data_IF_960292940406
#
_entry.id   IF_960292940406
#
_cell.length_a   1.000
_cell.length_b   1.000
_cell.length_c   1.000
_cell.angle_alpha   90.00
_cell.angle_beta   90.00
_cell.angle_gamma   90.00
#
_symmetry.space_group_name_H-M   'P 1'
#
loop_
_entity.id
_entity.type
_entity.pdbx_description
1 polymer ?
#
# COMPACT_ATOMS: atom_id res chain seq x y z
N UNK A 1 -1.46 1.83 14.83
CA UNK A 1 -2.44 1.35 13.82
C UNK A 1 -4.16 0.51 14.15
N UNK A 2 -4.94 1.55 13.43
CA UNK A 2 -5.95 2.14 13.51
C UNK A 2 -7.18 1.02 12.71
N UNK A 3 -6.52 0.56 11.57
CA UNK A 3 -6.82 0.09 10.10
C UNK A 3 -8.45 -0.77 10.17
N UNK A 4 -8.75 -1.59 11.22
CA UNK A 4 -9.63 -2.20 11.38
C UNK A 4 -11.21 -1.74 11.63
N UNK A 5 -10.87 -0.75 12.72
CA UNK A 5 -11.88 0.27 13.20
C UNK A 5 -12.49 0.94 12.18
N UNK A 6 -11.49 1.74 11.65
CA UNK A 6 -11.82 3.02 10.72
C UNK A 6 -12.41 2.05 9.37
N UNK A 7 -12.04 1.18 9.32
CA UNK A 7 -13.03 0.15 7.44
C UNK A 7 -14.15 -0.16 8.14
N UNK A 8 -14.17 -0.47 9.63
CA UNK A 8 -15.40 -1.12 9.94
C UNK A 8 -16.53 0.32 10.37
N UNK A 9 -16.31 1.08 10.88
CA UNK A 9 -16.94 2.60 10.88
C UNK A 9 -17.35 2.69 9.96
N UNK A 10 -16.36 3.06 8.70
CA UNK A 10 -17.08 3.57 7.38
C UNK A 10 -17.73 2.26 6.84
N UNK A 11 -17.89 1.50 7.39
CA UNK A 11 -18.71 0.40 6.09
C UNK A 11 -20.16 0.25 7.07
N UNK A 12 -20.22 0.37 8.38
CA UNK A 12 -20.71 0.33 9.56
C UNK A 12 -21.80 1.81 9.45
N UNK A 13 -21.20 3.09 8.75
CA UNK A 13 -22.10 4.04 8.91
C UNK A 13 -22.44 4.27 6.91
N UNK A 14 -21.65 3.46 5.82
CA UNK A 14 -21.99 3.64 4.62
C UNK A 14 -23.00 2.42 3.75
N UNK A 15 -22.45 0.99 4.51
CA UNK A 15 -23.04 -0.11 4.53
C UNK A 15 -21.96 -1.08 3.26
N UNK A 16 -20.98 -0.66 2.47
CA UNK A 16 -20.09 -0.97 1.60
C UNK A 16 -18.83 -0.07 1.39
N UNK A 17 -17.85 -0.96 0.97
CA UNK A 17 -16.90 -0.20 0.71
C UNK A 17 -16.54 -0.56 -1.04
N UNK A 18 -17.42 0.26 -1.95
CA UNK A 18 -16.81 0.07 -3.47
C UNK A 18 -15.31 0.55 -3.81
N UNK A 19 -14.88 1.27 -3.23
CA UNK A 19 -13.52 1.86 -3.77
C UNK A 19 -12.91 2.01 -2.16
N UNK A 20 -11.56 1.95 -2.76
CA UNK A 20 -10.19 2.16 -1.48
C UNK A 20 -8.80 2.73 -2.24
N UNK A 21 -8.58 3.72 -2.16
CA UNK A 21 -7.25 4.44 -1.89
C UNK A 21 -6.11 4.54 -0.98
N UNK A 22 -5.04 4.08 -1.51
CA UNK A 22 -4.14 3.46 -0.58
C UNK A 22 -3.00 4.62 -0.90
N UNK A 23 -2.70 5.86 -0.32
CA UNK A 23 -2.01 6.93 -0.99
C UNK A 23 -0.99 6.81 0.53
N UNK A 24 -1.31 6.72 1.59
CA UNK A 24 -0.07 7.19 2.87
C UNK A 24 1.30 6.67 2.11
N UNK A 25 2.27 7.80 2.00
CA UNK A 25 3.78 7.83 2.04
C UNK A 25 4.74 9.71 2.30
N UNK A 26 5.70 8.49 2.61
CA UNK A 26 6.99 9.32 2.76
C UNK A 26 8.11 8.90 2.23
N UNK A 27 9.18 10.29 1.78
CA UNK A 27 10.22 10.24 0.43
C UNK A 27 11.34 9.48 1.88
N UNK A 28 11.65 9.83 2.53
CA UNK A 28 12.55 9.86 3.45
C UNK A 28 13.41 10.70 3.53
N UNK A 29 14.86 10.87 3.95
CA UNK A 29 16.16 11.92 3.72
C UNK A 29 16.54 11.36 2.89
N UNK A 30 17.30 11.98 1.93
CA UNK A 30 18.76 11.67 0.76
C UNK A 30 19.52 11.02 1.51
N UNK A 31 20.47 9.96 1.32
CA UNK A 31 21.70 9.79 1.95
C UNK A 31 22.34 8.76 0.44
N UNK A 32 23.65 8.60 0.76
CA UNK A 32 24.37 7.67 -0.08
C UNK A 32 23.93 6.05 0.69
N UNK A 33 23.98 5.30 0.04
CA UNK A 33 23.04 4.09 0.51
C UNK A 33 23.97 3.79 1.51
N UNK A 34 25.16 3.61 1.70
CA UNK A 34 25.83 3.33 2.96
C UNK A 34 25.93 4.01 3.91
N UNK A 35 25.46 5.21 4.16
CA UNK A 35 24.97 5.68 5.50
C UNK A 35 23.36 6.03 5.28
N UNK A 36 22.45 5.73 4.57
CA UNK A 36 21.49 5.43 5.14
C UNK A 36 20.63 4.93 6.20
N UNK A 37 20.24 5.98 7.51
CA UNK A 37 19.45 5.18 8.41
C UNK A 37 18.98 4.08 8.65
N UNK A 38 18.77 3.60 9.20
CA UNK A 38 18.01 2.18 9.48
C UNK A 38 16.64 2.65 10.04
N UNK A 39 16.71 3.61 11.21
CA UNK A 39 15.58 4.22 11.49
C UNK A 39 14.91 5.20 10.77
N UNK A 40 15.76 5.41 9.64
CA UNK A 40 14.72 6.11 8.30
C UNK A 40 14.55 5.21 7.47
N UNK A 41 14.82 4.02 7.30
CA UNK A 41 14.72 2.78 6.29
C UNK A 41 13.53 2.19 7.30
N UNK A 42 13.32 2.11 8.37
CA UNK A 42 12.29 1.48 8.99
C UNK A 42 11.09 2.07 8.65
N UNK A 43 11.25 3.56 9.16
CA UNK A 43 10.18 4.63 9.08
C UNK A 43 9.28 4.72 7.38
N UNK A 44 10.30 4.64 6.27
CA UNK A 44 9.95 4.56 5.12
C UNK A 44 9.17 3.07 4.94
N UNK A 45 9.43 1.91 4.74
CA UNK A 45 8.93 0.77 4.96
C UNK A 45 8.08 0.21 5.67
N UNK A 46 7.95 1.00 6.90
CA UNK A 46 6.99 0.90 7.72
C UNK A 46 5.23 1.83 7.24
N UNK A 47 5.73 2.92 7.23
CA UNK A 47 4.48 3.76 6.26
C UNK A 47 4.32 3.36 4.81
N UNK A 48 5.29 3.66 3.98
CA UNK A 48 5.07 3.40 2.49
C UNK A 48 4.55 1.61 1.74
N UNK A 49 4.98 0.40 2.33
CA UNK A 49 4.96 -0.91 1.89
C UNK A 49 4.03 -1.14 2.98
N UNK A 50 4.68 -1.74 4.23
CA UNK A 50 3.51 -1.88 5.32
C UNK A 50 2.62 -1.24 5.52
N UNK A 51 2.16 -0.32 5.64
CA UNK A 51 0.88 0.43 5.35
C UNK A 51 0.10 -0.12 4.73
N UNK A 52 0.46 0.10 3.64
CA UNK A 52 -0.34 0.10 2.14
C UNK A 52 -0.67 -1.54 2.20
N UNK A 53 -0.29 -2.39 2.39
CA UNK A 53 -0.41 -3.65 2.81
C UNK A 53 -1.17 -4.20 3.38
N UNK A 54 -1.08 -3.49 4.66
CA UNK A 54 -2.14 -3.71 5.82
C UNK A 54 -3.57 -3.17 5.07
N UNK A 55 -3.86 -1.96 4.95
CA UNK A 55 -4.78 -1.95 4.25
C UNK A 55 -5.28 -2.32 3.11
N UNK A 56 -4.18 -3.29 2.31
CA UNK A 56 -5.48 -4.02 1.21
C UNK A 56 -5.48 -5.53 1.43
N UNK A 57 -4.76 -5.77 2.62
CA UNK A 57 -5.22 -7.10 3.11
C UNK A 57 -6.64 -6.89 3.82
N UNK A 58 -6.94 -5.95 4.78
CA UNK A 58 -8.26 -5.80 5.29
C UNK A 58 -9.53 -5.47 3.98
N UNK A 59 -9.21 -4.54 3.16
CA UNK A 59 -9.77 -4.11 2.00
C UNK A 59 -10.34 -5.44 1.14
N UNK A 60 -9.30 -5.93 1.05
CA UNK A 60 -9.69 -7.18 0.04
C UNK A 60 -10.72 -8.18 0.36
N UNK A 61 -10.53 -8.88 1.92
CA UNK A 61 -10.96 -8.96 3.24
C UNK A 61 -12.83 -8.70 2.76
N UNK A 62 -12.65 -7.32 2.87
CA UNK A 62 -14.16 -6.71 2.98
C UNK A 62 -14.78 -6.84 1.79
N UNK A 63 -13.98 -6.40 0.18
CA UNK A 63 -14.70 -6.65 -0.71
C UNK A 63 -14.94 -8.20 -1.42
N UNK A 64 -14.44 -9.33 -1.01
CA UNK A 64 -14.58 -10.50 -1.36
C UNK A 64 -15.59 -11.29 -0.32
N UNK A 65 -15.96 -10.44 0.54
CA UNK A 65 -17.10 -11.33 1.18
C UNK A 65 -18.55 -10.01 0.44
N UNK A 66 -18.30 -9.27 0.06
CA UNK A 66 -19.94 -8.30 -0.43
C UNK A 66 -19.60 -8.11 -1.87
N UNK A 67 -19.11 -8.96 -2.60
CA UNK A 67 -18.97 -9.20 -4.32
C UNK A 67 -17.64 -8.64 -4.90
N UNK A 68 -17.35 -7.76 -4.70
CA UNK A 68 -15.98 -6.46 -5.32
C UNK A 68 -16.05 -5.79 -4.91
N UNK A 69 -15.40 -5.02 -5.45
CA UNK A 69 -14.28 -3.52 -5.23
C UNK A 69 -13.02 -3.20 -6.00
N UNK A 70 -12.98 -1.71 -6.21
CA UNK A 70 -11.51 -1.01 -6.62
C UNK A 70 -10.39 -0.84 -5.67
N UNK A 71 -9.36 -1.18 -5.88
CA UNK A 71 -8.21 -0.81 -4.73
C UNK A 71 -6.71 0.34 -5.53
N UNK A 72 -6.75 1.58 -5.56
CA UNK A 72 -6.07 1.70 -6.07
C UNK A 72 -4.87 2.39 -5.25
N UNK A 73 -2.97 1.59 -5.01
CA UNK A 73 -2.57 1.32 -4.12
C UNK A 73 -1.42 2.60 -5.19
N UNK A 74 -1.03 3.85 -4.11
CA UNK A 74 -0.12 4.94 -5.17
C UNK A 74 1.42 4.29 -4.82
N UNK A 75 1.60 4.15 -5.76
CA UNK A 75 2.79 4.03 -6.52
C UNK A 75 3.65 5.12 -6.52
N UNK A 76 5.13 4.99 -7.60
CA UNK A 76 5.59 5.82 -8.31
C UNK A 76 6.31 5.76 -9.14
N UNK A 77 6.58 6.83 -9.74
CA UNK A 77 7.66 6.53 -10.78
C UNK A 77 8.98 5.64 -10.54
N UNK A 78 9.49 5.82 -9.45
CA UNK A 78 10.37 5.19 -8.40
C UNK A 78 10.42 3.49 -7.86
N UNK A 79 8.67 3.32 -8.69
CA UNK A 79 8.24 2.09 -8.50
C UNK A 79 8.48 1.27 -10.03
N UNK A 80 9.12 2.03 -10.45
CA UNK A 80 9.62 1.36 -11.87
C UNK A 80 10.98 1.58 -12.43
N UNK A 81 11.51 2.56 -11.57
CA UNK A 81 13.13 3.00 -11.93
C UNK A 81 13.92 3.11 -10.61
N UNK A 82 15.32 3.14 -10.58
CA UNK A 82 15.96 3.71 -9.40
C UNK A 82 15.99 5.42 -9.24
N UNK A 83 15.88 5.50 -7.78
CA UNK A 83 16.42 7.00 -7.69
C UNK A 83 17.39 6.99 -7.18
N UNK A 84 18.71 7.86 -7.38
CA UNK A 84 19.44 8.30 -6.15
C UNK A 84 19.91 8.34 -5.02
N UNK A 85 19.31 8.44 -4.14
CA UNK A 85 20.01 8.46 -2.55
C UNK A 85 18.50 8.67 -1.81
N UNK A 86 17.38 7.61 -2.68
CA UNK A 86 16.44 7.45 -2.20
C UNK A 86 15.76 6.12 -2.13
N UNK A 87 17.09 5.35 -1.44
CA UNK A 87 17.26 3.61 -1.25
C UNK A 87 15.63 2.94 -1.00
N UNK A 88 15.36 3.80 0.44
CA UNK A 88 14.35 3.14 1.42
C UNK A 88 13.15 3.67 0.18
N UNK A 89 12.97 4.56 -0.52
CA UNK A 89 11.46 5.07 -1.12
C UNK A 89 11.89 4.57 -2.26
N UNK A 90 12.47 4.17 -2.90
CA UNK A 90 12.54 3.34 -4.71
C UNK A 90 12.11 2.06 -4.19
N UNK A 91 12.51 1.35 -3.21
CA UNK A 91 12.38 -0.02 -2.20
C UNK A 91 11.19 0.12 -2.06
N UNK A 92 10.59 0.65 -1.01
CA UNK A 92 9.12 0.47 -0.79
C UNK A 92 8.34 0.77 -2.08
N UNK A 93 8.37 1.44 -2.86
CA UNK A 93 7.53 1.67 -4.00
C UNK A 93 7.49 0.57 -5.09
N UNK A 94 8.69 0.27 -4.94
CA UNK A 94 8.56 -0.69 -6.40
C UNK A 94 7.66 -2.42 -5.78
N UNK A 95 8.10 -2.33 -4.03
CA UNK A 95 7.22 -3.26 -3.34
C UNK A 95 6.29 -3.02 -3.03
N UNK A 96 5.58 -1.77 -3.31
CA UNK A 96 3.74 -1.27 -3.75
C UNK A 96 3.20 -1.96 -4.91
N UNK A 97 4.41 -1.54 -6.28
CA UNK A 97 3.94 -2.49 -7.84
C UNK A 97 3.74 -3.81 -7.42
N UNK A 98 4.62 -4.30 -6.41
CA UNK A 98 4.60 -5.88 -6.50
C UNK A 98 3.73 -6.60 -6.14
N UNK A 99 3.31 -5.74 -4.47
CA UNK A 99 2.07 -6.29 -4.15
C UNK A 99 0.56 -6.02 -4.91
N UNK A 100 0.62 -4.85 -5.75
CA UNK A 100 -0.43 -5.04 -6.75
C UNK A 100 -0.44 -5.35 -7.73
N UNK A 101 0.26 -5.91 -7.93
CA UNK A 101 0.36 -6.66 -9.49
C UNK A 101 0.06 -8.23 -8.65
N UNK A 102 0.47 -8.49 -7.45
CA UNK A 102 0.30 -9.97 -6.94
C UNK A 102 -1.41 -10.39 -6.18
N UNK A 103 -1.71 -9.44 -5.54
CA UNK A 103 -3.05 -9.23 -5.25
C UNK A 103 -4.19 -9.07 -6.59
N UNK A 104 -3.64 -8.03 -7.87
CA UNK A 104 -4.74 -8.52 -8.97
C UNK A 104 -4.72 -9.80 -9.58
N UNK A 105 -3.35 -10.46 -9.46
CA UNK A 105 -3.26 -11.83 -9.72
C UNK A 105 -4.35 -12.85 -9.39
N UNK A 106 -4.62 -12.55 -8.41
CA UNK A 106 -5.02 -13.45 -6.79
C UNK A 106 -6.50 -13.48 -6.70
N UNK A 107 -6.83 -12.22 -6.86
CA UNK A 107 -8.31 -11.31 -7.33
C UNK A 107 -8.79 -11.07 -8.40
N UNK A 108 -8.46 -11.66 -9.68
CA UNK A 108 -9.43 -11.18 -10.50
C UNK A 108 -10.53 -11.87 -11.10
N UNK A 109 -10.62 -12.83 -10.78
CA UNK A 109 -11.96 -13.58 -10.73
C UNK A 109 -12.71 -13.55 -9.72
N UNK A 110 -13.07 -12.35 -8.92
CA UNK A 110 -13.50 -12.21 -7.69
C UNK A 110 -13.80 -10.63 -8.13
N UNK A 111 -14.80 -10.14 -8.42
CA UNK A 111 -14.80 -8.88 -9.66
C UNK A 111 -14.42 -7.59 -8.36
N UNK A 112 -12.32 -7.98 -8.22
CA UNK A 112 -11.96 -7.38 -7.78
C UNK A 112 -10.99 -6.50 -8.32
N UNK A 113 -10.68 -4.99 -8.67
CA UNK A 113 -9.46 -4.27 -9.43
C UNK A 113 -8.44 -4.14 -8.67
#
# INVERSE_FOLDING_TARGET
MLMPSQLEEGVDTYGRLDCAHNNAGVSGAGFAPHEYPDEVWARVIAINLTGVWLCLKYELGHMLRQGGGAIVNTASAAGLVGLPNSIGYTASKHGVVGLTRSAALAYAQNNIR
#
